data_IF_801916840823
#
_entry.id   IF_801916840823
#
_cell.length_a   1.000
_cell.length_b   1.000
_cell.length_c   1.000
_cell.angle_alpha   90.00
_cell.angle_beta   90.00
_cell.angle_gamma   90.00
#
_symmetry.space_group_name_H-M   'P 1'
#
loop_
_entity.id
_entity.type
_entity.pdbx_description
1 polymer ?
#
# COMPACT_ATOMS: atom_id res chain seq x y z
N UNK A 1 23.81 45.33 30.69
CA UNK A 1 23.91 44.84 29.28
C UNK A 1 23.74 42.89 29.92
N UNK A 2 21.97 42.66 29.53
CA UNK A 2 21.79 41.53 29.70
C UNK A 2 22.18 41.02 28.26
N UNK A 3 22.77 39.43 28.27
CA UNK A 3 22.96 39.09 27.05
C UNK A 3 21.97 37.43 27.10
N UNK A 4 21.22 37.78 25.78
CA UNK A 4 20.00 36.81 25.92
C UNK A 4 20.53 36.08 25.24
N UNK A 5 20.85 34.50 25.54
CA UNK A 5 21.22 33.43 25.25
C UNK A 5 20.21 32.95 24.11
N UNK A 6 20.29 33.15 22.68
CA UNK A 6 18.92 32.76 21.52
C UNK A 6 19.96 30.82 21.54
N UNK A 7 19.34 30.11 21.81
CA UNK A 7 19.13 28.93 21.79
C UNK A 7 18.45 28.41 20.55
N UNK A 8 19.71 28.63 19.34
CA UNK A 8 19.06 27.95 18.53
C UNK A 8 18.33 26.46 18.34
N UNK A 9 16.97 26.35 18.11
CA UNK A 9 16.10 25.33 18.52
C UNK A 9 16.83 24.11 16.96
N UNK A 10 17.69 23.22 17.09
CA UNK A 10 18.21 22.62 16.71
C UNK A 10 17.23 21.56 15.81
N UNK A 11 16.18 22.25 15.24
CA UNK A 11 15.44 21.57 14.26
C UNK A 11 15.18 20.69 13.32
N UNK A 12 16.56 20.58 12.88
CA UNK A 12 16.98 19.91 11.58
C UNK A 12 16.71 18.58 11.81
N UNK A 13 17.36 17.82 13.17
CA UNK A 13 17.18 16.65 13.55
C UNK A 13 15.47 15.52 13.28
N UNK A 14 14.75 16.46 13.56
CA UNK A 14 13.33 16.13 13.16
C UNK A 14 12.72 15.27 11.91
N UNK A 15 13.34 16.06 10.91
CA UNK A 15 13.36 15.58 9.82
C UNK A 15 13.88 15.08 8.89
N UNK A 16 15.24 14.93 9.39
CA UNK A 16 16.13 13.83 9.13
C UNK A 16 16.03 12.25 8.88
N UNK A 17 16.15 11.36 7.93
CA UNK A 17 16.07 10.33 8.25
C UNK A 17 17.33 9.25 8.58
N UNK A 18 17.10 8.08 8.52
CA UNK A 18 18.60 7.33 9.49
C UNK A 18 19.47 8.07 9.49
N UNK A 19 19.53 9.05 11.02
CA UNK A 19 20.29 9.35 11.63
C UNK A 19 21.48 8.73 12.43
N UNK A 20 21.20 7.24 12.73
CA UNK A 20 22.21 6.33 12.75
C UNK A 20 22.69 5.31 11.53
N UNK A 21 22.53 5.99 10.75
CA UNK A 21 23.40 4.77 9.61
C UNK A 21 24.90 5.15 9.35
N UNK A 22 25.01 3.80 9.37
CA UNK A 22 26.79 3.41 9.40
C UNK A 22 27.35 3.66 7.67
N UNK A 23 27.77 4.67 7.03
CA UNK A 23 28.40 4.72 5.70
C UNK A 23 28.98 3.54 5.32
N UNK A 24 29.13 2.41 4.42
CA UNK A 24 29.67 1.13 4.22
C UNK A 24 29.37 0.25 5.08
N UNK A 25 29.04 0.23 5.52
CA UNK A 25 28.71 -1.20 6.50
C UNK A 25 27.47 -1.69 6.20
N UNK A 26 27.64 -3.37 5.96
CA UNK A 26 26.82 -4.17 5.51
C UNK A 26 25.75 -4.29 6.93
N UNK A 27 24.16 -3.84 6.67
CA UNK A 27 23.45 -4.45 7.44
C UNK A 27 22.87 -5.75 7.06
N UNK A 28 21.91 -6.73 8.19
CA UNK A 28 20.78 -7.59 7.77
C UNK A 28 19.92 -6.83 7.69
N UNK A 29 19.34 -7.38 6.27
CA UNK A 29 18.38 -6.82 5.98
C UNK A 29 16.62 -8.25 6.00
N UNK A 30 15.55 -7.88 6.91
CA UNK A 30 14.51 -8.55 7.15
C UNK A 30 14.27 -9.27 5.54
N UNK A 31 14.01 -10.45 4.97
CA UNK A 31 13.92 -11.14 3.72
C UNK A 31 12.54 -10.68 3.62
N UNK A 32 12.26 -10.34 2.00
CA UNK A 32 10.78 -10.39 1.63
C UNK A 32 10.02 -11.14 2.20
N UNK A 33 8.54 -10.72 2.52
CA UNK A 33 8.27 -11.66 2.54
C UNK A 33 6.99 -11.62 1.77
N UNK A 34 6.61 -12.07 0.43
CA UNK A 34 5.77 -12.06 -0.49
C UNK A 34 4.19 -11.80 -0.08
N UNK A 35 3.42 -11.15 -0.79
CA UNK A 35 2.28 -10.91 -0.61
C UNK A 35 1.20 -12.26 -0.53
N UNK A 36 0.29 -12.82 -0.13
CA UNK A 36 -0.70 -14.16 -0.11
C UNK A 36 -1.85 -13.83 -0.18
N UNK A 37 -2.24 -14.23 -1.01
CA UNK A 37 -4.14 -13.70 -1.28
C UNK A 37 -5.06 -14.27 0.07
N UNK A 38 -6.00 -13.46 0.60
CA UNK A 38 -6.83 -13.92 1.33
C UNK A 38 -8.48 -13.67 0.84
N UNK A 39 -9.34 -14.21 1.64
CA UNK A 39 -10.70 -14.39 1.47
C UNK A 39 -11.02 -12.74 1.25
N UNK A 40 -12.08 -12.88 0.30
CA UNK A 40 -12.47 -11.55 -0.79
C UNK A 40 -11.69 -10.85 -1.10
N UNK A 41 -10.29 -11.50 -1.61
CA UNK A 41 -9.51 -10.51 -2.55
C UNK A 41 -9.73 -11.33 -4.06
N UNK A 42 -9.48 -10.36 -4.84
CA UNK A 42 -9.56 -10.42 -6.59
C UNK A 42 -8.59 -10.61 -7.04
N UNK A 43 -8.04 -11.92 -7.91
CA UNK A 43 -7.02 -12.08 -8.76
C UNK A 43 -7.62 -12.26 -9.79
N UNK A 44 -6.69 -11.92 -11.38
CA UNK A 44 -6.39 -12.28 -12.20
C UNK A 44 -5.94 -13.47 -12.62
N UNK A 45 -6.51 -14.07 -13.57
CA UNK A 45 -5.55 -15.36 -13.91
C UNK A 45 -5.50 -15.57 -15.48
N UNK A 46 -4.73 -15.46 -16.10
CA UNK A 46 -4.10 -15.75 -17.27
C UNK A 46 -3.64 -16.83 -18.07
N UNK A 47 -4.55 -17.62 -18.69
CA UNK A 47 -3.68 -19.11 -19.19
C UNK A 47 -3.59 -18.60 -20.72
N UNK A 48 -2.10 -19.42 -20.75
CA UNK A 48 -1.95 -18.70 -22.43
C UNK A 48 -1.03 -20.45 -22.97
N UNK A 49 -1.17 -20.43 -24.36
CA UNK A 49 -0.34 -21.83 -24.80
C UNK A 49 -0.36 -22.24 -26.31
N UNK A 50 0.52 -22.79 -26.62
CA UNK A 50 0.50 -22.55 -28.58
C UNK A 50 -0.49 -22.86 -29.25
N UNK A 51 -2.05 -23.18 -27.92
CA UNK A 51 -3.02 -23.22 -28.98
C UNK A 51 -4.11 -22.26 -28.37
N UNK A 52 -4.43 -21.04 -28.83
CA UNK A 52 -5.43 -19.96 -28.76
C UNK A 52 -6.43 -20.34 -28.21
N UNK A 53 -7.03 -21.51 -28.97
CA UNK A 53 -8.73 -21.99 -29.00
C UNK A 53 -9.02 -22.21 -27.39
N UNK A 54 -8.02 -23.36 -27.32
CA UNK A 54 -8.18 -23.72 -26.24
C UNK A 54 -7.41 -22.70 -24.87
N UNK A 55 -6.89 -21.90 -24.67
CA UNK A 55 -6.40 -21.23 -24.37
C UNK A 55 -7.86 -20.25 -23.71
N UNK A 56 -8.56 -19.69 -25.03
CA UNK A 56 -9.54 -19.23 -24.50
C UNK A 56 -10.86 -19.78 -23.76
N UNK A 57 -10.26 -20.79 -23.41
CA UNK A 57 -11.67 -21.54 -22.39
C UNK A 57 -11.62 -21.06 -21.26
N UNK A 58 -10.46 -21.13 -20.83
CA UNK A 58 -9.80 -20.37 -19.14
C UNK A 58 -9.63 -18.97 -18.90
N UNK A 59 -10.02 -18.47 -19.45
CA UNK A 59 -9.87 -16.91 -19.47
C UNK A 59 -11.07 -16.48 -19.57
N UNK A 60 -11.44 -15.90 -18.92
CA UNK A 60 -12.59 -15.05 -18.18
C UNK A 60 -13.00 -13.43 -19.48
N UNK A 61 -13.40 -13.56 -20.48
CA UNK A 61 -13.53 -11.92 -20.83
C UNK A 61 -14.91 -11.31 -20.11
N UNK A 62 -14.50 -9.86 -19.80
CA UNK A 62 -16.14 -9.21 -18.99
C UNK A 62 -16.70 -8.98 -20.21
N UNK A 63 -17.42 -9.04 -20.82
CA UNK A 63 -18.56 -8.14 -21.64
C UNK A 63 -19.17 -7.33 -21.10
N UNK A 64 -18.83 -5.93 -20.97
CA UNK A 64 -19.47 -4.85 -20.53
C UNK A 64 -20.72 -4.90 -21.39
N UNK A 65 -21.30 -5.69 -20.95
CA UNK A 65 -23.03 -5.30 -21.32
C UNK A 65 -23.36 -4.23 -21.00
N UNK A 66 -23.59 -3.13 -21.67
CA UNK A 66 -24.47 -1.48 -21.53
C UNK A 66 -25.13 -1.84 -21.73
N UNK A 67 -26.33 -2.29 -21.14
CA UNK A 67 -28.26 -2.37 -21.07
C UNK A 67 -28.45 -0.70 -21.69
N UNK A 68 -29.10 -0.86 -22.46
CA UNK A 68 -29.48 0.49 -23.45
C UNK A 68 -28.48 1.28 -24.18
N UNK A 69 -27.46 1.33 -25.04
CA UNK A 69 -27.20 1.31 -25.85
C UNK A 69 -27.30 1.00 -27.23
N UNK A 70 -28.33 1.66 -28.23
CA UNK A 70 -28.37 1.11 -29.50
C UNK A 70 -27.00 2.11 -30.11
N UNK A 71 -25.99 1.49 -30.18
CA UNK A 71 -24.87 2.14 -30.71
C UNK A 71 -24.05 1.53 -31.56
N UNK A 72 -24.17 1.02 -32.47
CA UNK A 72 -22.63 0.38 -33.09
C UNK A 72 -21.56 1.24 -32.97
N UNK A 73 -20.76 1.31 -32.32
CA UNK A 73 -19.74 1.52 -32.29
C UNK A 73 -18.84 0.58 -31.95
N UNK A 74 -17.73 0.27 -33.17
CA UNK A 74 -17.00 -0.16 -32.95
C UNK A 74 -15.77 0.08 -31.86
N UNK A 75 -15.93 -0.29 -30.59
CA UNK A 75 -14.76 0.33 -29.39
C UNK A 75 -14.07 -1.03 -29.64
N UNK A 76 -12.62 -0.94 -30.13
CA UNK A 76 -11.78 -1.93 -29.99
C UNK A 76 -12.06 -2.84 -28.23
N UNK A 77 -12.77 -3.39 -28.30
CA UNK A 77 -12.74 -4.64 -27.61
C UNK A 77 -11.38 -5.33 -26.58
N UNK A 78 -10.52 -4.31 -25.94
CA UNK A 78 -9.61 -4.97 -25.46
C UNK A 78 -10.39 -5.79 -24.32
N UNK A 79 -10.51 -6.85 -23.92
CA UNK A 79 -11.60 -7.60 -23.44
C UNK A 79 -10.93 -7.27 -21.93
N UNK A 80 -11.30 -5.98 -21.02
CA UNK A 80 -10.69 -6.63 -19.71
C UNK A 80 -11.07 -7.86 -19.17
N UNK A 81 -9.98 -8.29 -18.69
CA UNK A 81 -9.91 -9.56 -18.24
C UNK A 81 -10.63 -9.68 -16.18
N UNK A 82 -11.79 -10.73 -16.75
CA UNK A 82 -12.32 -10.74 -15.62
C UNK A 82 -11.24 -11.57 -14.52
N UNK A 83 -11.86 -10.87 -13.27
CA UNK A 83 -10.60 -11.43 -11.96
C UNK A 83 -11.87 -12.33 -11.24
N UNK A 84 -10.99 -13.51 -10.52
CA UNK A 84 -11.45 -14.08 -9.60
C UNK A 84 -11.68 -13.44 -8.09
N UNK A 85 -12.98 -13.49 -7.74
CA UNK A 85 -12.71 -13.29 -6.27
C UNK A 85 -12.83 -14.28 -5.50
N UNK A 86 -12.27 -14.53 -4.47
CA UNK A 86 -11.95 -15.39 -2.99
C UNK A 86 -13.05 -15.50 -2.43
N UNK A 87 -13.66 -16.45 -2.10
CA UNK A 87 -14.89 -16.89 -1.47
C UNK A 87 -14.31 -17.26 0.12
N UNK A 88 -15.63 -17.43 0.95
CA UNK A 88 -15.17 -16.55 2.19
C UNK A 88 -14.27 -17.99 2.97
N UNK A 89 -13.90 -19.11 2.14
CA UNK A 89 -13.02 -20.44 2.38
C UNK A 89 -11.71 -19.82 1.50
N UNK A 90 -11.48 -19.05 0.93
CA UNK A 90 -10.39 -18.85 0.26
C UNK A 90 -10.23 -19.76 -1.25
N UNK A 91 -11.28 -20.03 -1.43
CA UNK A 91 -11.36 -21.01 -2.59
C UNK A 91 -11.73 -19.63 -4.15
N UNK A 92 -11.55 -20.21 -5.63
CA UNK A 92 -12.04 -19.42 -6.45
C UNK A 92 -12.65 -20.81 -7.64
N UNK A 93 -13.20 -20.13 -8.27
CA UNK A 93 -14.34 -21.32 -9.15
C UNK A 93 -13.62 -20.72 -10.70
N UNK A 94 -12.81 -21.42 -10.91
CA UNK A 94 -11.83 -21.75 -12.04
C UNK A 94 -12.35 -22.56 -13.39
N UNK A 95 -12.52 -22.03 -14.47
CA UNK A 95 -13.32 -22.44 -15.67
C UNK A 95 -12.57 -23.94 -16.04
N UNK A 96 -13.40 -25.12 -16.05
CA UNK A 96 -12.97 -26.32 -16.41
C UNK A 96 -12.65 -27.42 -14.76
N UNK A 97 -11.38 -26.74 -14.30
CA UNK A 97 -11.01 -27.03 -13.05
C UNK A 97 -11.42 -27.29 -11.81
N UNK A 98 -12.63 -26.28 -11.60
CA UNK A 98 -13.78 -26.12 -10.90
C UNK A 98 -13.24 -25.27 -9.82
N UNK A 99 -13.52 -25.79 -8.44
CA UNK A 99 -13.13 -24.95 -6.75
C UNK A 99 -11.57 -25.05 -6.71
N UNK A 100 -10.80 -24.26 -6.74
CA UNK A 100 -9.47 -24.32 -6.29
C UNK A 100 -9.22 -23.07 -5.03
N UNK A 101 -8.69 -24.06 -4.52
CA UNK A 101 -8.30 -23.11 -2.72
C UNK A 101 -6.85 -22.59 -2.89
N UNK A 102 -7.20 -21.47 -2.85
CA UNK A 102 -5.71 -20.53 -2.92
C UNK A 102 -5.22 -19.56 -2.34
N UNK A 103 -6.29 -19.68 -0.90
CA UNK A 103 -5.74 -18.02 0.42
C UNK A 103 -4.62 -18.79 0.66
N UNK A 104 -4.00 -18.03 1.03
CA UNK A 104 -2.24 -18.04 2.12
C UNK A 104 -1.26 -18.48 0.66
N UNK A 105 -1.46 -18.23 -0.33
CA UNK A 105 -0.71 -18.85 -1.61
C UNK A 105 -0.25 -17.76 -1.83
N UNK A 106 1.04 -17.25 -2.67
CA UNK A 106 1.75 -16.28 -3.38
C UNK A 106 0.97 -16.62 -4.99
N UNK A 107 1.53 -15.42 -5.62
CA UNK A 107 1.04 -15.14 -7.36
C UNK A 107 1.69 -16.89 -7.97
N UNK A 108 2.85 -17.02 -7.69
CA UNK A 108 3.42 -17.95 -8.29
C UNK A 108 3.50 -19.15 -7.73
N UNK A 109 2.64 -19.82 -6.20
CA UNK A 109 1.83 -20.89 -5.95
C UNK A 109 1.16 -20.89 -6.97
N UNK A 110 -0.32 -19.82 -6.69
CA UNK A 110 -1.23 -20.38 -7.62
C UNK A 110 -1.22 -20.39 -9.20
N UNK A 111 -0.29 -19.62 -9.41
CA UNK A 111 0.47 -19.69 -11.02
C UNK A 111 0.83 -21.43 -11.44
N UNK A 112 1.70 -21.93 -10.01
CA UNK A 112 2.18 -23.35 -10.33
C UNK A 112 0.63 -24.45 -9.88
N UNK A 113 0.13 -23.99 -9.06
CA UNK A 113 -1.08 -25.07 -9.02
C UNK A 113 -1.77 -25.01 -10.30
N UNK A 114 -2.33 -23.86 -10.79
CA UNK A 114 -3.45 -23.97 -11.92
C UNK A 114 -2.65 -24.65 -12.85
N UNK A 115 -0.93 -23.94 -12.85
CA UNK A 115 -0.40 -25.12 -13.95
C UNK A 115 -0.25 -26.79 -14.22
N UNK A 116 -0.02 -26.87 -13.07
CA UNK A 116 -0.12 -28.24 -12.77
C UNK A 116 -1.33 -29.08 -13.08
N UNK A 117 -2.53 -28.65 -12.48
CA UNK A 117 -3.86 -29.16 -12.58
C UNK A 117 -4.36 -29.68 -14.03
N UNK A 118 -3.92 -28.31 -14.91
CA UNK A 118 -4.53 -27.94 -16.26
C UNK A 118 -3.78 -29.09 -17.38
N UNK A 119 -2.21 -29.18 -16.86
CA UNK A 119 -1.40 -30.68 -16.89
C UNK A 119 -1.94 -31.81 -16.69
N UNK A 120 -1.90 -32.39 -15.64
CA UNK A 120 -2.59 -33.52 -14.83
C UNK A 120 -3.52 -33.70 -15.36
N UNK A 121 -4.89 -33.17 -15.99
CA UNK A 121 -5.92 -33.61 -16.28
C UNK A 121 -6.15 -33.42 -17.67
N UNK A 122 -4.69 -33.48 -18.67
CA UNK A 122 -4.42 -33.30 -20.08
C UNK A 122 -5.37 -32.01 -20.76
N UNK A 123 -5.44 -31.40 -20.09
CA UNK A 123 -6.65 -30.37 -20.51
C UNK A 123 -5.54 -29.25 -22.15
N UNK A 124 -4.17 -28.93 -21.28
CA UNK A 124 -3.06 -27.77 -21.96
C UNK A 124 -1.71 -28.88 -21.54
N UNK A 125 -0.86 -29.31 -22.78
CA UNK A 125 -0.04 -29.77 -22.35
C UNK A 125 1.50 -28.39 -22.52
N UNK A 126 1.21 -27.75 -22.32
CA UNK A 126 2.35 -26.25 -22.06
C UNK A 126 1.66 -25.05 -21.80
N UNK A 127 0.87 -25.41 -20.46
CA UNK A 127 0.27 -24.15 -20.43
C UNK A 127 1.67 -22.66 -19.65
N UNK A 128 1.01 -21.96 -19.97
CA UNK A 128 1.83 -20.48 -19.14
C UNK A 128 0.48 -19.64 -18.96
N UNK A 129 0.72 -19.95 -17.07
CA UNK A 129 -0.14 -19.40 -15.68
C UNK A 129 0.66 -17.88 -15.48
N UNK A 130 -0.26 -16.65 -15.89
CA UNK A 130 0.31 -15.39 -15.25
C UNK A 130 -1.12 -15.62 -14.45
N UNK A 131 -0.51 -14.82 -12.86
CA UNK A 131 -1.40 -14.29 -11.80
C UNK A 131 -1.06 -13.17 -11.53
N UNK A 132 -2.68 -11.92 -11.50
CA UNK A 132 -2.04 -10.84 -10.88
C UNK A 132 -3.02 -10.47 -9.92
N UNK A 133 -2.78 -9.69 -8.90
CA UNK A 133 -3.43 -9.08 -8.09
C UNK A 133 -4.62 -7.75 -8.50
N UNK A 134 -5.41 -7.76 -8.09
CA UNK A 134 -6.74 -6.63 -9.04
C UNK A 134 -6.85 -5.99 -7.83
N UNK A 135 -7.03 -5.85 -6.52
CA UNK A 135 -7.82 -4.99 -5.51
C UNK A 135 -6.86 -5.07 -4.36
N UNK A 136 -5.53 -5.54 -4.21
CA UNK A 136 -4.77 -5.57 -3.33
C UNK A 136 -4.46 -4.40 -3.01
N UNK A 137 -3.94 -3.47 -1.89
CA UNK A 137 -4.09 -1.95 -1.44
C UNK A 137 -3.63 -1.65 0.15
N UNK A 138 -2.95 -0.98 0.30
CA UNK A 138 -2.71 -0.60 1.29
C UNK A 138 -3.17 1.16 1.57
N UNK A 139 -3.49 1.54 3.06
CA UNK A 139 -4.07 3.22 3.10
C UNK A 139 -3.13 3.71 3.95
N UNK A 140 -2.42 5.15 3.29
CA UNK A 140 -1.46 6.22 4.07
C UNK A 140 -2.37 7.35 4.47
N UNK A 141 -2.41 7.69 5.79
CA UNK A 141 -2.96 8.72 6.49
C UNK A 141 -2.38 9.51 6.72
N UNK A 142 -2.50 10.71 7.53
CA UNK A 142 -1.81 11.76 7.92
C UNK A 142 -1.19 12.56 7.40
N UNK A 143 0.04 13.29 7.74
CA UNK A 143 0.98 14.08 7.65
C UNK A 143 2.10 13.72 6.31
N UNK A 144 1.05 13.29 5.00
CA UNK A 144 2.12 13.42 3.99
C UNK A 144 1.68 13.91 2.63
N UNK A 145 2.01 13.71 1.83
CA UNK A 145 1.42 15.30 0.73
C UNK A 145 -0.37 14.90 0.34
N UNK A 146 0.28 13.30 -0.03
CA UNK A 146 -1.14 12.56 -0.83
C UNK A 146 -1.72 11.47 -0.03
N UNK A 147 -2.14 11.61 1.41
CA UNK A 147 -3.08 10.87 2.06
C UNK A 147 -4.28 10.47 1.17
N UNK A 148 -4.01 8.68 0.94
CA UNK A 148 -4.87 7.96 0.22
C UNK A 148 -5.06 6.29 0.48
N UNK A 149 -5.51 5.42 -0.34
CA UNK A 149 -5.65 4.43 -0.63
C UNK A 149 -4.72 4.12 -1.79
N UNK A 150 -3.32 2.84 -1.87
CA UNK A 150 -2.87 3.30 -2.81
C UNK A 150 -2.72 1.05 -3.27
N UNK A 151 -2.44 1.01 -4.60
CA UNK A 151 -2.51 -0.47 -5.23
C UNK A 151 -1.27 -1.07 -4.89
N UNK A 152 -1.18 -2.15 -4.87
CA UNK A 152 0.07 -3.12 -4.33
C UNK A 152 -0.69 -4.13 -5.69
N UNK A 153 0.62 -3.98 -7.20
CA UNK A 153 0.58 -4.38 -8.18
C UNK A 153 2.26 -5.89 -8.19
N UNK A 154 3.10 -5.33 -6.80
CA UNK A 154 4.26 -6.25 -6.90
C UNK A 154 3.64 -7.38 -5.78
N UNK A 155 5.08 -8.37 -5.56
CA UNK A 155 4.88 -9.32 -4.62
C UNK A 155 4.89 -9.08 -3.23
N UNK A 156 5.72 -7.83 -3.09
CA UNK A 156 6.38 -7.26 -1.83
C UNK A 156 6.09 -5.53 -1.87
N UNK A 157 5.90 -4.44 -0.72
CA UNK A 157 6.11 -3.43 -0.92
C UNK A 157 6.76 -2.96 0.71
N UNK A 158 7.54 -1.92 0.40
CA UNK A 158 8.23 -1.83 1.66
C UNK A 158 7.39 -0.31 2.44
N UNK A 159 7.90 -0.13 3.56
CA UNK A 159 6.81 0.88 4.01
C UNK A 159 7.46 2.31 3.57
N UNK A 160 8.80 2.25 3.03
CA UNK A 160 9.02 3.68 2.28
C UNK A 160 8.73 3.63 1.05
N UNK A 161 8.62 2.41 0.49
CA UNK A 161 8.07 2.43 -0.91
C UNK A 161 6.73 3.44 -0.75
N UNK A 162 5.67 2.75 0.32
CA UNK A 162 4.08 3.19 0.73
C UNK A 162 4.62 5.04 1.24
N UNK A 163 5.07 5.29 1.39
CA UNK A 163 5.53 6.71 1.88
C UNK A 163 6.31 7.79 0.29
N UNK A 164 7.10 6.95 -0.01
CA UNK A 164 7.31 7.53 -1.42
C UNK A 164 6.15 7.90 -2.15
N UNK A 165 4.57 6.60 -2.47
CA UNK A 165 4.20 6.57 -3.00
C UNK A 165 3.14 7.87 -2.73
N UNK A 166 2.55 7.95 -1.20
CA UNK A 166 2.59 9.34 -0.90
C UNK A 166 2.92 10.64 -0.60
N UNK A 167 3.83 10.58 -1.69
CA UNK A 167 4.75 12.23 -2.04
C UNK A 167 5.52 11.80 -0.76
N UNK A 168 5.80 11.37 -0.02
CA UNK A 168 6.67 11.56 1.58
C UNK A 168 5.78 12.39 2.88
N UNK A 169 6.74 12.52 3.87
CA UNK A 169 5.90 13.19 4.90
C UNK A 169 5.99 14.06 4.43
N UNK A 170 5.01 15.47 4.95
CA UNK A 170 5.07 17.08 5.50
C UNK A 170 5.77 17.67 6.34
N UNK A 171 6.53 18.95 6.22
CA UNK A 171 7.40 19.40 7.01
C UNK A 171 6.61 18.95 8.87
N UNK A 172 5.64 18.83 8.72
CA UNK A 172 4.38 18.69 10.01
C UNK A 172 5.02 17.22 10.27
N UNK A 173 5.03 16.07 9.50
CA UNK A 173 4.99 14.76 10.23
C UNK A 173 6.27 14.50 11.09
N UNK A 174 5.47 13.97 11.58
CA UNK A 174 6.94 13.21 12.82
C UNK A 174 7.39 11.85 12.37
N UNK A 175 8.64 12.09 11.92
CA UNK A 175 9.28 10.89 11.53
C UNK A 175 9.91 9.82 12.37
N UNK A 176 9.58 10.21 13.83
CA UNK A 176 9.91 9.37 15.14
C UNK A 176 8.27 9.07 15.33
N UNK A 177 7.52 8.81 14.41
CA UNK A 177 6.20 8.31 14.72
C UNK A 177 5.23 8.08 14.23
N UNK A 178 5.56 7.21 13.12
CA UNK A 178 4.76 6.38 12.54
C UNK A 178 4.02 4.81 12.70
N UNK A 179 2.58 4.31 12.51
CA UNK A 179 1.90 3.65 13.02
C UNK A 179 1.46 2.90 12.24
N UNK A 180 2.16 1.51 11.84
CA UNK A 180 1.70 0.66 10.85
C UNK A 180 0.17 0.05 11.39
N UNK A 181 -0.71 0.16 11.06
CA UNK A 181 -2.02 -0.31 12.06
C UNK A 181 -2.05 -1.73 11.35
N UNK A 182 -2.07 -2.99 11.75
CA UNK A 182 -1.98 -4.40 10.64
C UNK A 182 -3.21 -5.39 11.31
N UNK A 183 -4.34 -5.88 10.71
CA UNK A 183 -5.16 -6.58 11.21
C UNK A 183 -4.41 -8.52 10.98
N UNK A 184 -4.30 -9.04 12.51
CA UNK A 184 -4.09 -10.23 12.48
C UNK A 184 -4.58 -11.18 13.03
N UNK A 185 -4.91 -12.36 12.77
CA UNK A 185 -5.74 -13.13 13.43
C UNK A 185 -7.12 -12.40 13.88
N UNK A 186 -7.42 -11.67 13.26
CA UNK A 186 -9.10 -11.22 13.83
C UNK A 186 -8.39 -9.75 14.74
N UNK A 187 -7.40 -9.91 15.23
CA UNK A 187 -7.17 -8.93 16.20
C UNK A 187 -6.32 -7.50 15.41
N UNK A 188 -6.36 -6.39 15.83
CA UNK A 188 -5.98 -5.12 15.07
C UNK A 188 -4.73 -4.91 16.36
N UNK A 189 -3.54 -5.15 15.28
CA UNK A 189 -1.99 -4.78 16.38
C UNK A 189 -1.56 -3.23 15.48
N UNK A 190 -1.29 -2.64 16.33
CA UNK A 190 -0.49 -1.13 15.78
C UNK A 190 1.19 -1.32 16.04
N UNK A 191 1.87 -1.22 15.26
CA UNK A 191 2.86 -1.10 14.96
C UNK A 191 3.63 0.29 14.82
N UNK A 192 4.59 0.68 16.06
CA UNK A 192 5.64 1.85 15.97
C UNK A 192 6.85 1.55 15.41
N UNK A 193 6.83 2.31 14.64
CA UNK A 193 8.27 2.82 13.39
C UNK A 193 8.71 3.93 13.60
N UNK A 194 10.30 4.25 13.79
CA UNK A 194 10.88 5.12 13.94
C UNK A 194 11.73 5.07 12.17
N UNK A 195 11.42 6.44 11.26
CA UNK A 195 12.17 6.54 10.15
C UNK A 195 13.14 6.89 9.90
N UNK A 196 13.48 7.79 11.52
CA UNK A 196 15.24 8.52 11.90
C UNK A 196 16.42 7.47 12.49
N UNK A 197 15.27 6.02 12.39
CA UNK A 197 16.65 4.70 12.81
C UNK A 197 16.46 4.06 11.80
N UNK A 198 17.93 3.29 11.86
CA UNK A 198 17.80 1.75 10.54
C UNK A 198 17.60 0.63 10.97
N UNK A 199 16.72 0.71 12.29
CA UNK A 199 15.73 -0.12 13.13
C UNK A 199 15.01 -0.35 12.38
N UNK A 200 14.46 0.19 11.77
CA UNK A 200 13.23 0.78 10.59
C UNK A 200 13.17 -1.01 9.81
N UNK A 201 14.64 -1.17 9.44
CA UNK A 201 14.92 -2.30 7.81
C UNK A 201 14.89 -3.86 8.80
N UNK A 202 14.77 -3.46 10.30
CA UNK A 202 14.24 -5.11 10.87
C UNK A 202 12.97 -5.14 11.83
N UNK A 203 12.19 -4.00 11.26
CA UNK A 203 10.83 -4.49 11.63
C UNK A 203 9.85 -5.39 10.68
N UNK A 204 8.97 -5.74 11.89
CA UNK A 204 8.20 -6.69 11.26
C UNK A 204 7.20 -5.98 10.57
N UNK A 205 6.71 -4.70 10.15
CA UNK A 205 6.33 -3.80 9.52
C UNK A 205 7.40 -3.21 7.95
N UNK A 206 8.03 -3.33 8.01
CA UNK A 206 8.89 -3.30 7.21
C UNK A 206 8.29 -3.74 5.69
N UNK A 207 7.68 -4.54 5.63
CA UNK A 207 6.62 -5.23 4.32
C UNK A 207 5.25 -4.83 4.61
N UNK A 208 5.24 -4.17 4.31
CA UNK A 208 3.43 -3.87 4.39
C UNK A 208 2.86 -4.81 3.91
N UNK A 209 1.65 -5.84 4.24
CA UNK A 209 0.71 -6.40 4.14
C UNK A 209 -0.69 -5.75 3.46
N UNK A 210 -1.47 -6.49 2.38
CA UNK A 210 -2.73 -5.84 2.23
C UNK A 210 -3.66 -5.50 3.61
N UNK A 211 -4.39 -4.45 3.06
CA UNK A 211 -5.37 -3.85 4.27
C UNK A 211 -4.57 -3.22 5.66
N UNK A 212 -3.00 -2.82 5.64
CA UNK A 212 -2.41 -1.82 6.06
C UNK A 212 -2.67 -0.39 6.64
N UNK A 213 -3.03 -0.14 7.25
CA UNK A 213 -2.73 1.19 7.57
C UNK A 213 -1.60 2.03 7.89
N UNK A 214 -0.76 2.78 7.27
CA UNK A 214 0.29 3.72 7.50
C UNK A 214 -0.39 5.35 8.33
N UNK A 215 0.20 5.20 9.37
CA UNK A 215 -0.31 6.57 10.16
C UNK A 215 0.84 7.60 10.13
N UNK A 216 0.72 8.67 9.69
CA UNK A 216 1.97 9.35 9.81
C UNK A 216 1.51 10.66 11.31
N UNK A 217 2.04 10.71 12.35
CA UNK A 217 1.11 11.91 13.37
C UNK A 217 1.74 12.88 12.87
N UNK A 218 0.77 13.99 13.27
CA UNK A 218 1.49 15.42 13.14
C UNK A 218 2.42 15.79 14.61
N UNK A 219 2.82 17.05 13.86
CA UNK A 219 3.71 17.50 15.12
C UNK A 219 2.99 18.61 16.18
N UNK A 220 3.50 19.13 16.59
CA UNK A 220 2.73 20.09 17.36
C UNK A 220 2.77 21.04 17.46
N UNK A 221 3.04 22.04 16.06
CA UNK A 221 2.89 22.60 15.40
C UNK A 221 1.84 22.81 14.41
N UNK A 222 1.68 21.79 13.51
CA UNK A 222 0.23 21.48 12.98
C UNK A 222 -1.16 20.91 14.38
N UNK A 223 -0.54 20.63 15.44
CA UNK A 223 -1.65 20.09 16.04
C UNK A 223 -2.53 21.34 16.48
N UNK A 224 -1.43 22.26 16.86
CA UNK A 224 -1.72 23.35 17.49
C UNK A 224 -2.42 24.70 16.24
N UNK A 225 -2.66 24.44 15.07
CA UNK A 225 -2.87 25.20 14.05
C UNK A 225 -4.62 24.58 14.15
N UNK A 226 -4.60 23.71 14.20
CA UNK A 226 -6.32 22.98 14.45
C UNK A 226 -7.24 24.08 15.76
N UNK A 227 -6.07 24.51 16.55
CA UNK A 227 -7.08 25.32 17.73
C UNK A 227 -6.71 26.76 17.20
N UNK A 228 -8.22 27.37 16.96
CA UNK A 228 -8.33 28.77 16.43
C UNK A 228 -8.22 29.84 17.50
N UNK A 229 -8.03 29.71 18.55
CA UNK A 229 -8.19 30.73 19.33
C UNK A 229 -6.59 30.61 20.40
N UNK A 230 -5.66 29.75 20.38
CA UNK A 230 -4.53 29.90 20.79
C UNK A 230 -3.40 30.37 19.71
N UNK A 231 -3.83 30.10 18.52
CA UNK A 231 -2.88 31.10 17.87
C UNK A 231 -2.98 32.41 17.41
N UNK A 232 -4.52 32.65 17.90
CA UNK A 232 -4.85 34.26 17.76
C UNK A 232 -4.35 34.85 18.61
N UNK A 233 -4.09 34.64 19.59
CA UNK A 233 -3.67 35.52 21.47
C UNK A 233 -1.89 35.62 20.87
N UNK A 234 -1.02 34.25 20.23
CA UNK A 234 0.01 34.23 20.61
C UNK A 234 1.10 34.54 19.27
N UNK A 235 -0.22 35.46 18.32
CA UNK A 235 0.33 36.24 17.17
C UNK A 235 1.09 37.78 17.52
N UNK A 236 2.54 37.54 17.19
CA UNK A 236 3.00 38.92 17.66
C UNK A 236 2.38 40.09 16.50
N UNK A 237 1.69 39.83 15.57
CA UNK A 237 0.51 40.96 14.46
C UNK A 237 -0.35 40.96 15.82
N UNK A 238 -0.61 40.76 16.27
CA UNK A 238 -1.96 40.98 17.18
C UNK A 238 -1.66 41.95 17.97
N UNK A 239 -0.41 41.56 18.86
CA UNK A 239 0.15 42.75 19.67
C UNK A 239 0.53 43.61 18.91
N UNK A 240 1.12 43.91 18.36
CA UNK A 240 1.15 45.00 17.69
C UNK A 240 0.38 45.75 16.92
N UNK A 241 -0.63 45.32 16.26
CA UNK A 241 -1.96 45.76 15.95
C UNK A 241 -2.47 46.59 17.13
N UNK A 242 -2.61 46.21 18.42
CA UNK A 242 -3.32 47.06 20.17
C UNK A 242 -2.32 47.44 19.94
N UNK A 243 -1.20 47.19 19.89
CA UNK A 243 -0.18 48.45 20.60
C UNK A 243 0.25 49.52 19.66
N UNK A 244 0.02 49.92 18.54
CA UNK A 244 -0.57 50.61 17.27
C UNK A 244 -1.37 51.28 17.75
N UNK A 245 -2.69 50.76 18.13
CA UNK A 245 -4.19 51.78 18.46
C UNK A 245 -4.20 52.54 19.87
N UNK A 246 -3.15 52.33 20.94
CA UNK A 246 -2.97 53.28 21.85
C UNK A 246 -1.77 53.86 21.76
N UNK A 247 -0.91 54.44 20.90
CA UNK A 247 -0.57 55.55 20.52
C UNK A 247 -0.86 56.32 19.38
#
# INVERSE_FOLDING_TARGET
FSLALLSSCNTSKEIIYFQDVEVNSPEAVAPPQDITVQPKDQISIVVSSKDPELAALFNLTRVQQRVGSTGLNNSNNNGEISGYTLDDKGAIDFPVLGNLTVAGMTRSQIAALVKQRLKEENLVNDPVVTVEFMNLSFSVLGEVKTPGKYSISKDYITLLEAISMAGDLTIYGKRDAIFVIREEKGERVTHWVDLRSCDLFKSPVYYLKQNDVVYVQPNKVRAGQSTLNENSVKSVGLWISIGSFLT
#
